data_IF_550740702686
#
_entry.id   IF_550740702686
#
_cell.length_a   1.000
_cell.length_b   1.000
_cell.length_c   1.000
_cell.angle_alpha   90.00
_cell.angle_beta   90.00
_cell.angle_gamma   90.00
#
_symmetry.space_group_name_H-M   'P 1'
#
loop_
_entity.id
_entity.type
_entity.pdbx_description
1 polymer ?
#
# COMPACT_ATOMS: atom_id res chain seq x y z
N UNK A 1 62.50 -22.81 20.03
CA UNK A 1 62.18 -21.81 20.59
C UNK A 1 62.22 -21.10 22.24
N UNK A 2 62.96 -21.16 23.07
CA UNK A 2 62.90 -20.80 24.82
C UNK A 2 62.27 -20.54 24.86
N UNK A 3 61.33 -20.56 25.93
CA UNK A 3 60.36 -19.87 26.91
C UNK A 3 60.46 -18.27 26.91
N UNK A 4 62.05 -17.94 27.34
CA UNK A 4 62.02 -16.75 27.14
C UNK A 4 61.60 -15.69 26.29
N UNK A 5 61.85 -16.46 25.08
CA UNK A 5 61.56 -15.37 23.34
C UNK A 5 60.08 -15.86 23.36
N UNK A 6 58.90 -16.91 23.71
CA UNK A 6 57.42 -16.87 24.31
C UNK A 6 57.04 -15.38 24.97
N UNK A 7 57.85 -15.38 25.70
CA UNK A 7 57.55 -14.42 27.29
C UNK A 7 57.62 -13.12 26.43
N UNK A 8 58.97 -13.27 25.70
CA UNK A 8 59.11 -11.32 25.07
C UNK A 8 57.99 -11.09 23.86
N UNK A 9 57.54 -11.98 23.00
CA UNK A 9 56.76 -11.83 22.50
C UNK A 9 55.03 -11.56 22.75
N UNK A 10 54.88 -12.27 23.42
CA UNK A 10 53.56 -12.02 24.70
C UNK A 10 53.71 -10.26 24.80
N UNK A 11 54.79 -9.98 25.90
CA UNK A 11 55.23 -8.73 26.02
C UNK A 11 54.75 -7.69 25.14
N UNK A 12 55.64 -7.78 24.37
CA UNK A 12 55.41 -6.88 23.03
C UNK A 12 54.09 -6.99 22.36
N UNK A 13 53.33 -8.04 22.05
CA UNK A 13 52.10 -7.89 21.72
C UNK A 13 50.80 -7.49 22.57
N UNK A 14 50.97 -7.48 24.08
CA UNK A 14 49.77 -6.97 25.07
C UNK A 14 50.61 -5.08 25.22
N UNK A 15 51.84 -4.85 24.86
CA UNK A 15 52.42 -3.62 24.72
C UNK A 15 51.36 -2.68 22.86
N UNK A 16 51.62 -3.74 22.11
CA UNK A 16 51.25 -3.11 20.65
C UNK A 16 49.78 -2.85 20.84
N UNK A 17 48.96 -3.90 21.62
CA UNK A 17 47.36 -3.85 21.65
C UNK A 17 46.95 -2.88 22.68
N UNK A 18 47.52 -2.43 23.69
CA UNK A 18 47.16 -1.25 24.82
C UNK A 18 47.48 0.48 24.14
N UNK A 19 48.68 0.01 22.85
CA UNK A 19 48.74 1.38 22.16
C UNK A 19 47.36 1.47 21.39
N UNK A 20 47.19 0.33 20.49
CA UNK A 20 46.32 0.43 19.64
C UNK A 20 45.07 0.73 20.23
N UNK A 21 44.38 0.08 21.13
CA UNK A 21 43.49 0.74 22.08
C UNK A 21 43.22 1.89 22.52
N UNK A 22 44.14 2.39 22.76
CA UNK A 22 44.16 3.73 23.38
C UNK A 22 44.35 5.09 22.56
N UNK A 23 45.12 4.50 21.33
CA UNK A 23 44.63 5.37 19.80
C UNK A 23 43.76 5.03 19.02
N UNK A 24 42.95 3.98 19.38
CA UNK A 24 41.62 4.26 18.92
C UNK A 24 40.67 2.90 19.86
N UNK A 25 40.08 3.92 20.71
CA UNK A 25 38.95 3.42 21.87
C UNK A 25 37.83 2.58 21.48
N UNK A 26 37.63 1.04 21.58
CA UNK A 26 36.03 0.78 21.23
C UNK A 26 34.84 2.10 21.45
N UNK A 27 34.50 2.22 20.40
CA UNK A 27 33.27 3.17 20.32
C UNK A 27 31.93 2.54 21.53
N UNK A 28 31.92 2.78 22.79
CA UNK A 28 30.40 1.89 23.26
C UNK A 28 29.24 2.59 22.57
N UNK A 29 28.88 1.73 22.00
CA UNK A 29 27.36 2.34 21.90
C UNK A 29 26.54 1.99 23.17
N UNK A 30 26.05 3.59 23.28
CA UNK A 30 25.56 3.92 24.49
C UNK A 30 24.14 2.51 23.96
N UNK A 31 24.28 1.55 25.26
CA UNK A 31 23.02 1.26 25.62
C UNK A 31 21.83 1.72 26.58
N UNK A 32 20.90 3.14 24.88
CA UNK A 32 19.98 3.48 25.81
C UNK A 32 18.13 2.83 25.56
N UNK A 33 18.02 2.59 26.95
CA UNK A 33 16.72 1.70 27.31
C UNK A 33 16.30 0.56 26.01
N UNK A 34 15.68 -0.72 26.41
CA UNK A 34 15.06 -1.28 25.51
C UNK A 34 13.56 -0.28 25.43
N UNK A 35 13.52 0.24 24.52
CA UNK A 35 11.74 0.82 24.22
C UNK A 35 11.58 0.27 22.68
N UNK A 36 11.11 -0.72 22.68
CA UNK A 36 11.12 -1.24 21.38
C UNK A 36 10.89 -0.75 19.93
N UNK A 37 12.11 -1.37 19.48
CA UNK A 37 12.78 -1.58 18.17
C UNK A 37 11.75 -1.68 16.86
N UNK A 38 10.04 -1.56 17.29
CA UNK A 38 9.20 -1.09 16.77
C UNK A 38 8.80 0.36 16.30
N UNK A 39 9.33 1.00 17.57
CA UNK A 39 8.72 2.56 17.33
C UNK A 39 9.60 3.49 16.16
N UNK A 40 10.78 2.78 15.54
CA UNK A 40 11.75 3.40 14.33
C UNK A 40 11.36 3.06 12.90
N UNK A 41 10.06 2.79 13.04
CA UNK A 41 9.82 2.59 11.35
C UNK A 41 8.92 3.94 11.12
N UNK A 42 8.60 5.36 12.18
CA UNK A 42 8.05 6.44 11.94
C UNK A 42 10.09 7.17 10.36
N UNK A 43 9.13 6.16 9.67
CA UNK A 43 9.73 7.08 8.06
C UNK A 43 9.16 8.80 8.59
N UNK A 44 10.26 9.55 8.46
CA UNK A 44 9.90 11.02 9.01
C UNK A 44 10.03 11.39 7.71
N UNK A 45 8.86 10.71 6.63
CA UNK A 45 8.82 11.54 5.21
C UNK A 45 7.82 12.98 5.16
N UNK A 46 8.34 13.89 5.30
CA UNK A 46 7.66 15.27 5.42
C UNK A 46 6.55 14.50 4.96
N UNK A 47 4.95 14.96 5.55
CA UNK A 47 3.84 14.95 4.97
C UNK A 47 3.60 14.86 3.82
N UNK A 48 3.51 14.29 2.95
CA UNK A 48 3.21 14.15 1.23
C UNK A 48 1.53 13.52 1.22
N UNK A 49 1.32 14.37 0.22
CA UNK A 49 -0.28 14.15 -0.04
C UNK A 49 -0.93 12.30 -0.12
N UNK A 50 -1.93 11.84 0.94
CA UNK A 50 -2.29 10.81 1.18
C UNK A 50 -2.61 10.97 -0.72
N UNK A 51 -2.34 9.18 -0.87
CA UNK A 51 -3.10 8.92 -2.33
C UNK A 51 -4.79 8.74 -1.93
N UNK A 52 -4.90 8.86 -3.13
CA UNK A 52 -6.89 9.69 -2.73
C UNK A 52 -7.29 8.63 -4.56
N UNK A 53 -8.67 8.26 -4.17
CA UNK A 53 -8.83 7.72 -5.85
C UNK A 53 -10.58 8.03 -5.87
N UNK A 54 -11.13 8.42 -6.69
CA UNK A 54 -12.64 8.83 -6.73
C UNK A 54 -13.46 7.83 -6.47
N UNK A 55 -14.79 7.53 -5.87
CA UNK A 55 -15.02 6.88 -5.55
C UNK A 55 -16.14 6.33 -6.71
N UNK A 56 -16.68 6.79 -7.60
CA UNK A 56 -17.13 6.99 -8.67
C UNK A 56 -15.99 5.97 -9.58
N UNK A 57 -14.84 6.42 -9.88
CA UNK A 57 -13.88 4.74 -10.09
C UNK A 57 -13.46 3.84 -9.43
N UNK A 58 -13.36 3.84 -8.12
CA UNK A 58 -13.61 2.63 -7.21
C UNK A 58 -14.70 1.62 -8.23
N UNK A 59 -15.61 2.79 -7.63
CA UNK A 59 -17.22 1.38 -7.98
C UNK A 59 -17.45 0.93 -9.27
N UNK A 60 -17.09 1.93 -10.54
CA UNK A 60 -16.40 1.40 -11.63
C UNK A 60 -15.77 -0.20 -11.94
N UNK A 61 -14.36 0.19 -11.02
CA UNK A 61 -13.51 -0.28 -11.32
C UNK A 61 -13.86 -2.16 -10.77
N UNK A 62 -14.41 -2.00 -9.58
CA UNK A 62 -14.95 -2.98 -8.68
C UNK A 62 -16.17 -3.54 -9.37
N UNK A 63 -16.77 -3.02 -10.12
CA UNK A 63 -17.89 -3.23 -10.34
C UNK A 63 -17.94 -3.98 -12.33
N UNK A 64 -16.57 -3.28 -13.00
CA UNK A 64 -15.58 -4.13 -14.27
C UNK A 64 -15.32 -5.36 -13.43
N UNK A 65 -14.56 -5.83 -12.65
CA UNK A 65 -13.73 -6.97 -11.78
C UNK A 65 -15.45 -7.89 -11.89
N UNK A 66 -16.44 -7.65 -11.00
CA UNK A 66 -17.18 -8.39 -10.77
C UNK A 66 -18.28 -9.05 -11.88
N UNK A 67 -18.28 -7.83 -13.55
CA UNK A 67 -18.95 -8.40 -14.63
C UNK A 67 -18.40 -8.99 -15.51
N UNK A 68 -16.84 -8.97 -15.43
CA UNK A 68 -16.09 -9.84 -16.83
C UNK A 68 -15.46 -10.85 -15.91
N UNK A 69 -14.18 -10.44 -14.87
CA UNK A 69 -13.38 -11.20 -14.39
C UNK A 69 -14.10 -12.08 -13.63
N UNK A 70 -15.01 -11.74 -12.67
CA UNK A 70 -15.51 -12.87 -11.77
C UNK A 70 -15.94 -13.32 -12.57
N UNK A 71 -17.03 -13.75 -13.27
CA UNK A 71 -18.06 -13.92 -14.48
C UNK A 71 -17.17 -15.52 -15.10
N UNK A 72 -15.89 -14.53 -15.64
CA UNK A 72 -15.01 -15.84 -15.89
C UNK A 72 -14.85 -17.09 -15.09
N UNK A 73 -14.28 -16.32 -13.78
CA UNK A 73 -13.18 -17.55 -12.98
C UNK A 73 -14.73 -18.37 -12.69
N UNK A 74 -15.87 -18.37 -12.28
CA UNK A 74 -17.09 -18.70 -12.00
C UNK A 74 -17.61 -19.62 -12.78
N UNK A 75 -17.30 -19.00 -13.98
CA UNK A 75 -18.34 -19.51 -15.43
C UNK A 75 -17.49 -19.89 -17.14
N UNK A 76 -15.58 -20.20 -16.71
CA UNK A 76 -14.64 -20.29 -17.22
C UNK A 76 -15.16 -20.69 -18.38
N UNK A 77 -15.67 -21.63 -18.66
CA UNK A 77 -16.20 -22.64 -20.33
C UNK A 77 -16.70 -21.92 -20.96
N UNK A 78 -17.86 -20.61 -20.48
CA UNK A 78 -18.22 -19.86 -21.61
C UNK A 78 -17.80 -18.63 -21.71
N UNK A 79 -16.95 -17.98 -21.05
CA UNK A 79 -16.43 -16.87 -21.18
C UNK A 79 -14.81 -16.67 -20.63
N UNK A 80 -13.62 -17.09 -21.36
CA UNK A 80 -12.42 -16.98 -20.63
C UNK A 80 -12.09 -15.40 -20.99
N UNK A 81 -11.69 -14.96 -19.86
CA UNK A 81 -10.42 -14.20 -19.77
C UNK A 81 -9.33 -14.45 -20.59
N UNK A 82 -8.57 -13.86 -21.62
CA UNK A 82 -7.17 -14.15 -22.00
C UNK A 82 -6.42 -13.13 -21.51
N UNK A 83 -5.05 -13.74 -20.88
CA UNK A 83 -3.91 -12.75 -20.99
C UNK A 83 -4.22 -11.82 -19.69
N UNK A 84 -4.97 -12.25 -18.73
CA UNK A 84 -5.19 -11.32 -17.24
C UNK A 84 -3.62 -11.39 -16.56
N UNK A 85 -3.73 -9.96 -16.06
CA UNK A 85 -2.55 -9.79 -15.00
C UNK A 85 -2.90 -11.02 -13.93
N UNK A 86 -1.86 -11.74 -13.59
CA UNK A 86 -1.85 -12.79 -12.38
C UNK A 86 -1.54 -12.59 -11.11
N UNK A 87 -0.52 -11.38 -10.64
CA UNK A 87 0.44 -10.88 -9.85
C UNK A 87 0.01 -9.45 -9.69
N UNK A 88 0.75 -9.21 -8.51
CA UNK A 88 0.46 -7.29 -8.53
C UNK A 88 1.50 -6.72 -7.32
N UNK A 89 2.89 -6.70 -7.81
CA UNK A 89 3.80 -6.02 -6.88
C UNK A 89 3.60 -4.25 -6.88
N UNK A 90 3.35 -4.29 -4.91
CA UNK A 90 3.57 -2.92 -4.59
C UNK A 90 4.75 -3.27 -3.81
N UNK A 91 5.35 -2.33 -3.80
CA UNK A 91 6.58 -1.49 -3.09
C UNK A 91 6.54 -1.75 -1.89
N UNK A 92 7.47 -1.97 -0.58
CA UNK A 92 7.07 -2.03 0.89
C UNK A 92 6.69 -0.10 1.60
N UNK A 93 7.42 0.26 0.63
CA UNK A 93 7.45 1.74 1.27
C UNK A 93 5.79 2.02 1.18
N UNK A 94 5.30 2.24 -0.19
CA UNK A 94 3.77 2.56 -0.68
C UNK A 94 3.26 1.95 0.16
N UNK A 95 3.21 0.69 0.70
CA UNK A 95 2.32 -0.20 1.39
C UNK A 95 2.55 0.92 2.91
N UNK A 96 3.54 0.96 3.86
CA UNK A 96 3.70 1.66 4.30
C UNK A 96 3.20 3.12 4.68
N UNK A 97 3.66 3.90 3.24
CA UNK A 97 2.93 4.90 3.44
C UNK A 97 1.99 5.30 3.67
N UNK A 98 0.75 4.49 2.43
CA UNK A 98 -0.53 3.97 2.95
C UNK A 98 -1.03 3.79 4.33
N UNK A 99 -0.79 2.69 4.95
CA UNK A 99 -0.85 2.32 6.53
C UNK A 99 -0.63 3.72 7.05
N UNK A 100 0.67 4.40 7.39
CA UNK A 100 0.63 6.02 8.16
C UNK A 100 -0.39 6.95 7.45
N UNK A 101 -0.80 7.18 6.17
CA UNK A 101 -1.60 7.71 6.03
C UNK A 101 -3.48 7.64 6.45
N UNK A 102 -3.70 6.30 6.53
CA UNK A 102 -4.71 6.07 7.42
C UNK A 102 -4.66 6.47 9.06
N UNK A 103 -3.37 5.90 9.62
CA UNK A 103 -3.37 6.18 10.92
C UNK A 103 -3.48 7.60 11.55
N UNK A 104 -2.40 8.52 10.19
CA UNK A 104 -2.57 9.73 10.81
C UNK A 104 -3.70 10.30 10.38
N UNK A 105 -4.77 9.85 9.31
CA UNK A 105 -6.04 10.99 9.48
C UNK A 105 -7.30 10.79 10.77
N UNK A 106 -6.71 9.33 10.99
CA UNK A 106 -7.58 8.92 12.25
C UNK A 106 -7.03 9.79 13.55
N UNK A 107 -6.22 9.79 13.82
CA UNK A 107 -5.31 10.84 14.81
C UNK A 107 -5.63 12.48 14.83
N UNK A 108 -6.05 12.48 13.56
CA UNK A 108 -6.64 14.02 13.23
C UNK A 108 -7.67 14.37 13.61
N UNK A 109 -8.97 13.13 13.63
CA UNK A 109 -9.89 13.53 13.32
C UNK A 109 -10.55 12.37 15.03
N UNK A 110 -9.69 12.01 15.67
CA UNK A 110 -10.03 11.35 16.98
C UNK A 110 -8.47 10.92 17.57
N UNK A 111 -8.12 11.85 18.67
CA UNK A 111 -6.74 12.35 19.05
C UNK A 111 -6.53 11.40 19.63
N UNK A 112 -7.75 11.03 20.93
CA UNK A 112 -7.64 10.09 22.07
C UNK A 112 -8.32 8.72 21.98
N UNK A 113 -8.80 8.50 20.15
CA UNK A 113 -9.22 7.53 20.18
C UNK A 113 -7.91 6.66 19.90
N UNK A 114 -8.78 5.47 20.06
CA UNK A 114 -7.80 3.89 19.61
C UNK A 114 -8.63 2.81 18.94
N UNK A 115 -9.17 3.52 17.77
CA UNK A 115 -10.27 2.52 16.67
C UNK A 115 -9.57 1.13 16.23
N UNK A 116 -10.13 0.00 16.04
CA UNK A 116 -9.76 -1.15 15.44
C UNK A 116 -9.60 -0.97 13.88
N UNK A 117 -8.46 -0.45 13.09
CA UNK A 117 -8.31 -0.05 12.06
C UNK A 117 -7.88 -1.43 11.15
N UNK A 118 -8.14 -1.68 9.52
CA UNK A 118 -8.44 -2.08 8.82
C UNK A 118 -8.30 -2.12 7.31
N UNK A 119 -7.57 -3.18 6.54
CA UNK A 119 -7.10 -2.70 4.94
C UNK A 119 -8.47 -3.58 4.08
N UNK A 120 -8.61 -3.18 3.49
CA UNK A 120 -10.42 -4.00 2.38
C UNK A 120 -9.36 -4.15 1.21
N UNK A 121 -9.00 -5.40 0.84
CA UNK A 121 -8.90 -5.04 -0.94
C UNK A 121 -9.90 -5.57 -1.28
N UNK A 122 -10.34 -4.92 -2.54
CA UNK A 122 -11.14 -4.99 -3.02
C UNK A 122 -10.79 -5.47 -4.77
N UNK A 123 -10.94 -6.89 -5.10
CA UNK A 123 -10.69 -7.35 -6.65
C UNK A 123 -11.24 -6.39 -7.40
N UNK A 124 -10.45 -5.65 -7.94
CA UNK A 124 -11.27 -4.85 -9.08
C UNK A 124 -10.59 -5.44 -10.78
N UNK A 125 -10.91 -4.34 -11.73
CA UNK A 125 -10.75 -4.39 -13.48
C UNK A 125 -10.18 -2.98 -13.97
N UNK A 126 -9.41 -2.45 -14.36
CA UNK A 126 -9.32 -1.36 -15.09
C UNK A 126 -10.66 -0.98 -15.96
N UNK A 127 -10.39 -0.02 -15.84
CA UNK A 127 -11.65 0.29 -17.46
C UNK A 127 -10.78 0.88 -18.07
N UNK A 128 -11.68 0.75 -19.55
CA UNK A 128 -11.03 1.01 -20.99
C UNK A 128 -10.22 2.36 -21.09
N UNK A 129 -9.08 2.35 -21.99
CA UNK A 129 -8.27 3.21 -21.35
C UNK A 129 -8.24 4.45 -22.35
N UNK A 130 -9.28 4.51 -22.87
CA UNK A 130 -10.04 5.69 -23.67
C UNK A 130 -10.70 6.34 -22.95
N UNK A 131 -10.83 6.14 -21.62
CA UNK A 131 -11.73 6.99 -20.50
C UNK A 131 -10.64 7.33 -19.63
N UNK A 132 -9.30 7.26 -19.49
CA UNK A 132 -8.71 7.61 -19.18
C UNK A 132 -8.15 9.33 -18.51
N UNK A 133 -8.34 9.61 -20.10
CA UNK A 133 -8.28 11.08 -20.16
C UNK A 133 -9.81 12.14 -19.94
N UNK A 134 -10.84 11.08 -19.73
CA UNK A 134 -12.35 11.82 -18.78
C UNK A 134 -12.25 12.83 -17.86
N UNK A 135 -12.90 13.29 -17.41
CA UNK A 135 -13.29 13.36 -16.16
C UNK A 135 -13.47 12.78 -15.43
N UNK A 136 -13.45 12.48 -14.08
CA UNK A 136 -13.34 11.41 -13.25
C UNK A 136 -12.60 9.90 -13.34
N UNK A 137 -11.57 10.17 -14.39
CA UNK A 137 -10.40 9.08 -14.60
C UNK A 137 -9.11 9.92 -14.23
N UNK A 138 -8.78 10.85 -13.85
CA UNK A 138 -7.61 11.72 -13.32
C UNK A 138 -6.62 10.67 -12.32
N UNK A 139 -7.17 9.61 -11.65
CA UNK A 139 -6.22 9.08 -11.10
C UNK A 139 -5.36 8.01 -11.36
N UNK A 140 -6.54 8.25 -13.29
CA UNK A 140 -5.47 7.01 -14.01
C UNK A 140 -4.51 7.91 -15.33
N UNK A 141 -4.51 8.94 -15.27
CA UNK A 141 -4.09 9.77 -16.70
C UNK A 141 -2.61 9.44 -16.51
N UNK A 142 -2.21 9.30 -15.59
CA UNK A 142 -0.03 9.36 -15.11
C UNK A 142 -0.01 7.94 -15.88
N UNK A 143 -0.78 7.13 -16.10
CA UNK A 143 -0.57 5.75 -16.97
C UNK A 143 -0.80 6.04 -18.63
N UNK A 144 -1.42 6.69 -18.91
CA UNK A 144 -0.96 7.32 -20.30
C UNK A 144 -0.08 7.48 -20.70
N UNK A 145 1.20 8.13 -20.39
CA UNK A 145 2.47 8.48 -20.07
C UNK A 145 3.35 7.34 -20.59
N UNK A 146 3.12 6.31 -20.46
CA UNK A 146 3.90 5.63 -20.39
C UNK A 146 3.12 3.65 -21.15
N UNK A 147 4.26 3.21 -22.13
CA UNK A 147 3.60 2.01 -22.63
C UNK A 147 3.03 1.06 -22.03
N UNK A 148 3.59 0.46 -21.03
CA UNK A 148 3.59 -0.64 -20.21
C UNK A 148 1.86 -0.43 -19.26
N UNK A 149 2.24 0.69 -18.90
CA UNK A 149 0.89 0.94 -17.92
C UNK A 149 -0.59 1.30 -18.67
N UNK A 150 -0.73 1.79 -20.32
CA UNK A 150 -1.59 1.76 -20.87
C UNK A 150 -1.80 -0.08 -21.47
N UNK A 151 -1.37 -0.74 -20.77
CA UNK A 151 -2.02 -1.76 -21.57
C UNK A 151 -2.38 -2.91 -20.41
N UNK A 152 -2.18 -1.87 -19.14
CA UNK A 152 -3.29 -2.11 -17.81
C UNK A 152 -5.10 -2.45 -17.82
N UNK A 153 -5.52 -1.86 -18.95
CA UNK A 153 -6.72 -1.78 -19.56
C UNK A 153 -7.51 -3.09 -19.70
N UNK A 154 -8.62 -2.87 -18.85
CA UNK A 154 -9.42 -4.45 -18.41
C UNK A 154 -8.49 -5.62 -17.88
N UNK A 155 -6.97 -5.21 -17.21
CA UNK A 155 -6.42 -6.45 -16.15
C UNK A 155 -7.34 -6.19 -15.08
N UNK A 156 -6.95 -7.13 -14.40
CA UNK A 156 -7.09 -7.12 -12.81
C UNK A 156 -6.50 -7.05 -11.92
N UNK A 157 -6.87 -6.13 -11.28
CA UNK A 157 -5.99 -5.81 -10.35
C UNK A 157 -6.64 -5.29 -8.68
N UNK A 158 -5.93 -4.57 -7.52
CA UNK A 158 -6.88 -4.30 -6.33
C UNK A 158 -7.01 -3.12 -5.50
N UNK A 159 -8.02 -2.57 -5.70
CA UNK A 159 -8.03 -1.71 -4.51
C UNK A 159 -8.19 -1.58 -2.97
N UNK A 160 -7.26 -1.08 -2.58
CA UNK A 160 -7.35 -1.37 -1.07
C UNK A 160 -7.63 0.27 -0.38
N UNK A 161 -8.72 0.03 0.77
CA UNK A 161 -9.73 0.93 0.97
C UNK A 161 -9.33 0.76 2.79
N UNK A 162 -9.69 1.70 3.41
CA UNK A 162 -9.70 1.94 4.76
C UNK A 162 -10.47 1.39 5.21
N UNK A 163 -10.57 1.00 6.38
CA UNK A 163 -11.75 0.02 7.06
C UNK A 163 -11.30 0.37 8.32
N UNK A 164 -12.41 0.97 9.33
CA UNK A 164 -12.70 1.31 10.63
C UNK A 164 -13.74 0.27 11.13
N UNK A 165 -13.57 -0.40 12.86
CA UNK A 165 -14.45 -0.87 13.40
C UNK A 165 -15.31 0.13 13.63
N UNK A 166 -16.67 0.65 13.05
CA UNK A 166 -17.54 1.56 13.87
C UNK A 166 -17.81 0.96 15.11
N UNK A 167 -19.41 1.95 15.57
CA UNK A 167 -19.67 1.66 16.98
C UNK A 167 -20.46 0.25 17.13
N UNK A 168 -21.31 -0.04 15.85
CA UNK A 168 -22.06 -1.29 16.03
C UNK A 168 -21.13 -2.99 15.55
N UNK A 169 -19.91 -2.19 15.77
CA UNK A 169 -18.48 -3.45 15.73
C UNK A 169 -18.53 -3.74 14.57
N UNK A 170 -18.87 -3.49 13.05
CA UNK A 170 -18.65 -3.53 11.91
C UNK A 170 -17.55 -2.87 11.54
N UNK A 171 -16.87 -3.57 10.56
CA UNK A 171 -15.83 -3.23 9.95
C UNK A 171 -16.37 -2.27 8.42
N UNK A 172 -16.16 -1.06 8.91
CA UNK A 172 -17.27 -0.38 7.51
C UNK A 172 -15.84 0.37 6.72
N UNK A 173 -16.00 0.43 5.64
CA UNK A 173 -14.90 1.54 4.63
C UNK A 173 -15.64 2.76 4.87
N UNK A 174 -14.38 3.31 5.38
CA UNK A 174 -14.00 5.28 5.24
C UNK A 174 -13.16 5.85 4.88
N UNK A 175 -13.48 6.85 5.04
CA UNK A 175 -12.17 7.90 4.51
C UNK A 175 -11.41 8.50 6.14
N UNK A 176 -10.72 8.13 6.43
CA UNK A 176 -9.65 8.63 7.71
C UNK A 176 -9.82 10.10 8.01
N UNK A 177 -9.72 11.02 6.62
CA UNK A 177 -9.61 12.41 6.43
C UNK A 177 -11.40 12.93 6.88
N UNK A 178 -11.95 11.95 6.88
CA UNK A 178 -13.66 12.79 6.77
C UNK A 178 -14.35 12.28 7.83
N UNK A 179 -14.51 13.04 8.84
CA UNK A 179 -15.35 12.16 10.05
C UNK A 179 -16.74 11.96 10.02
N UNK A 180 -17.66 12.22 8.91
CA UNK A 180 -18.95 11.81 8.63
C UNK A 180 -18.97 10.13 8.28
N UNK A 181 -17.74 9.80 7.62
CA UNK A 181 -17.41 8.61 7.35
C UNK A 181 -17.46 7.22 8.28
N UNK A 182 -17.17 7.78 8.85
CA UNK A 182 -16.49 6.74 10.81
C UNK A 182 -17.57 5.92 11.29
N UNK A 183 -18.85 5.64 10.48
CA UNK A 183 -19.43 4.87 10.67
C UNK A 183 -20.11 3.83 9.27
N UNK A 184 -18.83 4.27 8.23
CA UNK A 184 -18.62 3.75 6.61
C UNK A 184 -19.40 4.77 6.00
N UNK A 185 -19.28 4.85 4.73
CA UNK A 185 -19.55 5.53 3.49
C UNK A 185 -21.11 5.99 4.07
N UNK A 186 -21.64 7.04 3.53
CA UNK A 186 -22.89 7.10 3.35
C UNK A 186 -23.50 6.10 2.75
N UNK A 187 -24.65 5.39 2.24
CA UNK A 187 -25.31 4.93 1.79
C UNK A 187 -25.83 5.61 0.75
N UNK A 188 -25.45 5.62 -0.93
CA UNK A 188 -25.89 6.38 -1.85
C UNK A 188 -27.69 6.25 -2.36
N UNK A 189 -28.29 6.35 -1.17
CA UNK A 189 -29.86 5.71 -1.90
C UNK A 189 -30.02 6.12 -3.35
N UNK A 190 -30.68 4.70 -3.82
CA UNK A 190 -30.31 4.59 -5.33
C UNK A 190 -31.80 5.34 -5.92
N UNK A 191 -31.86 6.55 -5.74
CA UNK A 191 -32.19 7.53 -6.41
C UNK A 191 -32.06 7.59 -8.31
N UNK A 192 -31.43 7.00 -8.10
CA UNK A 192 -31.11 6.83 -10.11
C UNK A 192 -31.54 5.45 -10.12
N UNK A 193 -32.22 5.28 -11.00
CA UNK A 193 -32.70 3.84 -12.05
C UNK A 193 -31.73 3.38 -12.88
N UNK A 194 -30.51 3.41 -12.61
CA UNK A 194 -29.80 2.82 -13.70
C UNK A 194 -29.17 1.65 -12.46
N UNK A 195 -29.49 0.52 -12.25
CA UNK A 195 -28.92 -0.52 -11.72
C UNK A 195 -27.46 -0.77 -11.79
N UNK A 196 -26.87 -1.08 -10.87
CA UNK A 196 -25.91 -0.90 -10.32
C UNK A 196 -24.62 -0.33 -11.35
N UNK A 197 -24.65 0.88 -11.90
CA UNK A 197 -23.07 2.10 -11.99
C UNK A 197 -23.42 2.85 -10.88
N UNK A 198 -21.98 3.27 -10.61
CA UNK A 198 -21.72 4.26 -10.23
C UNK A 198 -21.82 5.39 -10.83
N UNK A 199 -21.83 6.55 -10.36
CA UNK A 199 -22.06 7.94 -11.33
C UNK A 199 -20.14 7.75 -11.40
N UNK A 200 -19.47 7.63 -12.48
CA UNK A 200 -18.37 7.81 -13.37
C UNK A 200 -17.94 9.19 -12.69
N UNK A 201 -19.21 10.13 -12.93
CA UNK A 201 -18.82 11.81 -12.78
C UNK A 201 -18.59 12.00 -11.24
N UNK A 202 -18.78 10.76 -10.40
CA UNK A 202 -18.59 11.31 -8.84
C UNK A 202 -16.84 11.24 -8.37
N UNK A 203 -16.59 12.59 -8.53
CA UNK A 203 -15.52 13.49 -8.41
C UNK A 203 -15.12 12.78 -6.79
N UNK A 204 -16.05 12.82 -5.90
CA UNK A 204 -15.65 12.53 -4.34
C UNK A 204 -14.18 11.78 -4.60
N UNK A 205 -13.25 12.71 -4.00
CA UNK A 205 -12.02 11.41 -3.21
C UNK A 205 -12.40 10.84 -1.98
N UNK A 206 -11.76 9.50 -1.98
CA UNK A 206 -11.07 9.01 -1.05
C UNK A 206 -10.29 8.41 -0.42
N UNK A 207 -9.41 8.28 0.49
CA UNK A 207 -7.94 7.75 0.32
C UNK A 207 -8.16 6.08 0.11
N UNK A 208 -7.24 6.01 -0.45
CA UNK A 208 -7.43 5.02 -1.04
C UNK A 208 -6.06 4.57 -2.29
N UNK A 209 -5.83 3.18 -2.11
CA UNK A 209 -4.51 2.71 -3.26
C UNK A 209 -4.79 1.66 -4.43
N UNK A 210 -4.57 1.83 -5.53
CA UNK A 210 -4.79 0.89 -6.52
C UNK A 210 -3.58 0.30 -7.40
N UNK A 211 -2.80 1.53 -7.34
CA UNK A 211 -1.14 1.12 -8.07
C UNK A 211 0.17 0.63 -7.72
N UNK A 212 -0.08 -0.63 -7.65
CA UNK A 212 1.22 -1.56 -8.24
C UNK A 212 1.93 -1.85 -9.55
N UNK A 213 2.69 -2.32 -9.58
CA UNK A 213 3.28 -3.49 -10.96
C UNK A 213 2.17 -4.38 -11.47
N UNK A 214 1.13 -4.25 -12.09
CA UNK A 214 0.84 -5.49 -13.11
C UNK A 214 1.79 -6.48 -14.05
N UNK A 215 1.65 -7.80 -13.46
CA UNK A 215 2.51 -8.83 -14.48
C UNK A 215 1.15 -10.09 -14.89
N UNK A 216 1.55 -10.57 -16.17
CA UNK A 216 1.89 -9.10 -17.25
C UNK A 216 0.42 -7.86 -17.18
N UNK A 217 0.75 -6.90 -18.03
CA UNK A 217 2.19 -6.51 -18.85
C UNK A 217 3.32 -6.29 -18.59
N UNK A 218 4.02 -6.00 -16.95
CA UNK A 218 5.24 -6.01 -16.90
C UNK A 218 6.06 -7.31 -16.74
N UNK A 219 7.27 -7.32 -16.59
CA UNK A 219 8.29 -8.61 -16.80
C UNK A 219 7.42 -9.57 -15.50
N UNK A 220 7.86 -10.51 -16.26
CA UNK A 220 7.59 -11.88 -14.91
C UNK A 220 8.87 -12.01 -14.37
N UNK A 221 10.06 -11.39 -14.34
CA UNK A 221 11.78 -11.93 -14.35
C UNK A 221 11.66 -10.86 -12.50
N UNK A 222 11.55 -12.82 -11.86
CA UNK A 222 11.71 -12.49 -10.24
C UNK A 222 9.97 -12.98 -9.55
N UNK A 223 9.32 -13.56 -10.33
CA UNK A 223 8.15 -13.75 -10.16
C UNK A 223 8.66 -15.58 -10.17
N UNK A 224 8.44 -15.82 -8.46
CA UNK A 224 8.38 -17.33 -8.44
C UNK A 224 7.79 -18.77 -8.23
N UNK A 225 6.23 -17.88 -8.81
CA UNK A 225 4.93 -18.84 -9.23
C UNK A 225 4.32 -18.44 -10.13
#
# INVERSE_FOLDING_TARGET
>A
MEKKYLVAVIVVLVAAFGVYALKYPPVSEKSTGVVSAFASLQGESKPSKPSTLSMGLIQEMVNNYRNTQLISIENASKNPVKADAHSILFDIDTLKKFISDIERGVKENLPAGSPKLAVRMYYAGYPDKVKWSEPGYKDLAGLLGNEIPKLYEKKHTIIMIPVIKNDKGVFADFNPFDLKTYQGFPHRTAKSTQLFRGDPTDTTQTLGLNHGQLIPPASNIGEGF
#
